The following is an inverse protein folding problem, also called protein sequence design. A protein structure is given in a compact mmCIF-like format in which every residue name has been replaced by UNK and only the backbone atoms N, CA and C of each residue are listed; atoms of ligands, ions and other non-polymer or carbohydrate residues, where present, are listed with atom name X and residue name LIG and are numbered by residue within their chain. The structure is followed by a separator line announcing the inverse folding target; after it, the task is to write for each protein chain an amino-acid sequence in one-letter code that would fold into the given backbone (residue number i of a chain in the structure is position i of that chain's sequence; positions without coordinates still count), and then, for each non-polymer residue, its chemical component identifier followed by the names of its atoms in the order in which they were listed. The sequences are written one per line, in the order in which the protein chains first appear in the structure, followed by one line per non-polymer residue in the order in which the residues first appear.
data_IF_657624954256
#
_entry.id   IF_657624954256
#
_cell.length_a   1.000
_cell.length_b   1.000
_cell.length_c   1.000
_cell.angle_alpha   90.00
_cell.angle_beta   90.00
_cell.angle_gamma   90.00
#
_symmetry.space_group_name_H-M   'P 1'
#
loop_
_entity.id
_entity.type
_entity.pdbx_description
1 polymer ?
#
# COMPACT_ATOMS: atom_id res chain seq x y z
N UNK A 1 17.30 4.84 6.33
CA UNK A 1 16.80 4.30 5.04
C UNK A 1 15.56 5.04 5.01
N UNK A 2 14.85 5.01 3.56
CA UNK A 2 13.29 5.78 3.86
C UNK A 2 12.69 4.61 4.15
N UNK A 3 11.72 4.35 5.05
CA UNK A 3 10.96 2.91 5.08
C UNK A 3 10.16 2.26 3.91
N UNK A 4 9.55 3.32 3.15
CA UNK A 4 9.07 2.88 2.04
C UNK A 4 9.71 3.31 0.51
N UNK A 5 9.81 2.34 -0.39
CA UNK A 5 9.72 2.44 -1.35
C UNK A 5 8.92 2.87 -2.86
N UNK A 6 8.87 3.09 -3.74
CA UNK A 6 8.06 3.17 -5.33
C UNK A 6 8.86 3.06 -6.32
N UNK A 7 7.90 2.33 -6.86
CA UNK A 7 8.08 1.32 -8.30
C UNK A 7 7.37 2.20 -9.19
N UNK A 8 7.16 2.62 -10.31
CA UNK A 8 6.76 3.30 -11.18
C UNK A 8 6.82 2.35 -12.55
N UNK A 9 6.17 1.71 -13.01
CA UNK A 9 6.27 0.02 -14.38
C UNK A 9 5.54 1.59 -15.09
N UNK A 10 6.37 1.30 -16.43
CA UNK A 10 6.00 2.05 -17.88
C UNK A 10 6.09 0.59 -19.01
N UNK A 11 5.07 0.01 -19.32
CA UNK A 11 5.10 -0.80 -20.47
C UNK A 11 5.08 -0.06 -21.97
N UNK A 12 6.39 -0.32 -22.16
CA UNK A 12 6.16 0.29 -23.77
C UNK A 12 6.11 -1.03 -25.40
N UNK A 13 5.96 -1.72 -24.66
CA UNK A 13 5.54 -2.77 -25.63
C UNK A 13 4.37 -3.35 -26.26
N UNK A 14 4.45 -4.24 -27.24
CA UNK A 14 2.42 -4.40 -28.11
C UNK A 14 1.77 -5.12 -27.21
N UNK A 15 2.53 -6.40 -25.73
CA UNK A 15 2.09 -6.92 -25.09
C UNK A 15 1.66 -6.37 -23.71
N UNK A 16 0.58 -6.85 -22.48
CA UNK A 16 0.35 -6.62 -21.47
C UNK A 16 2.00 -7.49 -20.70
N UNK A 17 2.19 -7.56 -19.08
CA UNK A 17 3.41 -7.82 -18.78
C UNK A 17 3.62 -7.77 -17.14
N UNK A 18 3.78 -8.89 -16.30
CA UNK A 18 4.27 -8.86 -14.91
C UNK A 18 5.22 -8.15 -14.97
N UNK A 19 5.82 -7.07 -13.93
CA UNK A 19 6.49 -6.84 -13.61
C UNK A 19 6.91 -7.37 -12.18
N UNK A 20 7.68 -8.46 -12.04
CA UNK A 20 8.00 -8.99 -10.72
C UNK A 20 9.25 -8.07 -9.94
N UNK A 21 9.17 -8.37 -8.48
CA UNK A 21 10.35 -7.63 -7.68
C UNK A 21 10.94 -8.70 -6.99
N UNK A 22 12.04 -9.26 -6.92
CA UNK A 22 12.58 -10.42 -6.10
C UNK A 22 13.44 -9.97 -5.26
N UNK A 23 14.11 -10.30 -4.58
CA UNK A 23 15.20 -10.57 -3.58
C UNK A 23 16.09 -11.31 -3.40
N UNK A 24 17.48 -11.37 -3.40
CA UNK A 24 18.88 -12.20 -3.38
C UNK A 24 19.25 -11.76 -1.68
N UNK A 25 19.45 -13.11 -0.94
CA UNK A 25 20.78 -12.37 -0.10
C UNK A 25 21.94 -13.43 -0.47
N UNK A 26 22.63 -12.76 0.27
CA UNK A 26 24.40 -13.27 0.20
C UNK A 26 23.97 -14.42 1.32
N UNK A 27 23.46 -15.34 0.68
CA UNK A 27 23.31 -17.37 0.82
C UNK A 27 24.84 -17.67 0.51
N UNK A 28 25.33 -19.01 1.39
CA UNK A 28 26.01 -19.38 0.51
C UNK A 28 25.09 -20.65 -0.60
N UNK A 29 26.30 -20.85 -1.64
CA UNK A 29 25.70 -21.66 -2.46
C UNK A 29 25.45 -22.97 -2.13
N UNK A 30 25.60 -23.50 -1.26
CA UNK A 30 25.43 -25.06 -0.64
C UNK A 30 23.82 -24.62 -0.09
N UNK A 31 23.29 -24.11 -0.12
CA UNK A 31 22.02 -23.71 0.55
C UNK A 31 20.88 -24.06 -0.87
N UNK A 32 20.32 -24.92 -0.50
CA UNK A 32 19.39 -24.93 -1.68
C UNK A 32 18.15 -23.45 -1.70
N UNK A 33 18.36 -22.64 -1.31
CA UNK A 33 17.59 -20.91 -1.10
C UNK A 33 16.79 -20.58 -2.56
N UNK A 34 15.39 -20.48 -2.09
CA UNK A 34 14.65 -20.53 -3.47
C UNK A 34 14.37 -19.32 -3.04
N UNK A 35 14.82 -18.22 -4.13
CA UNK A 35 14.29 -16.70 -4.53
C UNK A 35 12.53 -16.59 -5.07
N UNK A 36 11.90 -16.07 -4.33
CA UNK A 36 10.55 -15.89 -4.63
C UNK A 36 10.36 -14.65 -5.20
N UNK A 37 9.11 -14.34 -5.82
CA UNK A 37 8.35 -13.14 -6.37
C UNK A 37 7.63 -12.75 -5.16
N UNK A 38 7.86 -11.74 -4.08
CA UNK A 38 7.27 -11.44 -3.05
C UNK A 38 5.94 -10.28 -3.81
N UNK A 39 6.75 -9.41 -4.78
CA UNK A 39 5.64 -8.62 -5.27
C UNK A 39 5.64 -8.55 -6.72
N UNK A 40 4.51 -7.87 -7.39
CA UNK A 40 4.13 -7.63 -8.99
C UNK A 40 2.98 -6.72 -9.01
N UNK A 41 3.66 -6.31 -10.35
CA UNK A 41 2.45 -5.72 -10.89
C UNK A 41 2.09 -5.90 -12.78
N UNK A 42 0.58 -6.27 -12.94
CA UNK A 42 0.33 -6.25 -14.04
C UNK A 42 0.22 -4.91 -14.83
N UNK A 43 1.22 -4.54 -15.88
CA UNK A 43 0.86 -3.98 -16.94
C UNK A 43 0.66 -4.00 -17.93
N UNK A 44 -0.56 -3.14 -18.35
CA UNK A 44 -0.80 -3.33 -19.47
C UNK A 44 -0.18 -2.79 -20.78
N UNK A 45 -0.77 -3.57 -21.87
CA UNK A 45 0.49 -2.69 -23.57
C UNK A 45 0.03 -1.40 -23.34
N UNK A 46 1.18 -0.41 -23.84
CA UNK A 46 1.20 0.96 -24.18
C UNK A 46 0.98 1.33 -22.35
N UNK A 47 1.15 0.49 -21.22
CA UNK A 47 0.06 1.38 -19.92
C UNK A 47 1.65 1.32 -19.22
N UNK A 48 0.83 2.28 -17.66
CA UNK A 48 1.64 2.37 -16.48
C UNK A 48 0.99 1.58 -15.27
N UNK A 49 2.24 1.27 -14.21
CA UNK A 49 1.42 1.05 -13.19
C UNK A 49 2.16 1.76 -12.05
N UNK A 50 2.10 1.24 -10.71
CA UNK A 50 2.63 1.91 -9.50
C UNK A 50 2.88 1.05 -8.42
N UNK A 51 3.77 0.57 -7.94
CA UNK A 51 3.70 -0.39 -6.67
C UNK A 51 4.53 0.33 -5.51
N UNK A 52 3.87 0.14 -4.26
CA UNK A 52 4.44 0.68 -3.02
C UNK A 52 4.78 -0.44 -2.47
N UNK A 53 5.77 -0.56 -1.30
CA UNK A 53 6.16 -1.57 -0.72
C UNK A 53 7.11 -0.59 0.83
N UNK A 54 7.11 -1.15 1.42
CA UNK A 54 7.33 -0.54 3.21
C UNK A 54 8.68 -2.56 2.71
N UNK A 55 9.70 -1.42 3.81
CA UNK A 55 10.95 -2.54 4.60
C UNK A 55 10.11 -3.09 5.74
N UNK A 56 9.77 -4.02 5.36
CA UNK A 56 8.61 -4.63 6.37
C UNK A 56 9.03 -6.75 6.02
N UNK A 57 9.69 -6.99 7.52
CA UNK A 57 10.55 -8.43 7.27
C UNK A 57 9.00 -9.38 7.79
N UNK A 58 9.21 -10.66 7.56
CA UNK A 58 8.49 -11.33 8.23
C UNK A 58 9.57 -12.84 8.33
N UNK A 59 9.37 -13.32 9.23
CA UNK A 59 9.63 -14.86 9.34
C UNK A 59 8.44 -15.97 8.88
N UNK A 60 8.94 -16.58 8.16
CA UNK A 60 7.63 -17.92 7.87
C UNK A 60 8.13 -19.19 7.46
N UNK A 61 6.92 -20.16 8.09
CA UNK A 61 7.02 -21.31 7.78
C UNK A 61 6.19 -21.43 6.22
N UNK A 62 6.75 -22.30 5.42
CA UNK A 62 6.32 -22.51 4.02
C UNK A 62 5.99 -23.90 4.08
N UNK A 63 4.52 -24.29 3.07
CA UNK A 63 4.49 -25.66 2.70
C UNK A 63 4.32 -25.25 0.62
N UNK A 64 4.89 -26.27 0.63
CA UNK A 64 5.09 -26.48 -1.06
C UNK A 64 3.47 -26.75 -1.65
N UNK A 65 2.96 -26.04 -2.40
CA UNK A 65 1.83 -26.52 -2.67
C UNK A 65 1.67 -26.92 -4.20
N UNK A 66 1.04 -27.72 -4.99
CA UNK A 66 1.01 -28.22 -5.88
C UNK A 66 2.24 -29.07 -6.64
N UNK A 67 2.42 -29.93 -7.09
CA UNK A 67 3.64 -30.21 -8.06
C UNK A 67 3.02 -30.21 -9.53
N UNK A 68 1.89 -30.00 -9.80
CA UNK A 68 1.62 -29.43 -10.93
C UNK A 68 1.35 -27.89 -11.40
N UNK A 69 1.53 -27.02 -10.53
CA UNK A 69 1.81 -25.59 -10.72
C UNK A 69 3.36 -25.50 -9.80
N UNK A 70 4.34 -26.04 -10.59
CA UNK A 70 5.86 -25.70 -10.73
C UNK A 70 6.45 -24.72 -9.94
N UNK A 71 6.85 -24.90 -8.68
CA UNK A 71 7.31 -24.40 -7.54
C UNK A 71 6.33 -22.93 -7.12
N UNK A 72 5.54 -22.64 -6.91
CA UNK A 72 4.72 -21.82 -6.06
C UNK A 72 4.62 -21.85 -4.68
N UNK A 73 5.14 -21.42 -3.44
CA UNK A 73 5.79 -21.58 -2.38
C UNK A 73 3.89 -20.86 -1.26
N UNK A 74 3.60 -21.46 -0.99
CA UNK A 74 2.64 -20.86 -0.04
C UNK A 74 2.66 -20.61 1.52
N UNK A 75 2.45 -19.98 2.20
CA UNK A 75 2.86 -19.49 3.61
C UNK A 75 1.76 -20.58 4.57
N UNK A 76 1.92 -20.93 4.86
CA UNK A 76 1.72 -21.39 6.10
C UNK A 76 1.63 -20.64 7.70
N UNK A 77 2.67 -20.26 7.83
CA UNK A 77 2.55 -19.13 8.69
C UNK A 77 3.37 -17.63 8.26
N UNK A 78 2.86 -17.03 8.74
CA UNK A 78 3.87 -15.60 8.82
C UNK A 78 3.53 -14.65 9.98
N UNK A 79 5.28 -14.14 10.74
CA UNK A 79 5.24 -13.67 11.55
C UNK A 79 5.62 -12.14 11.44
N UNK A 80 5.43 -10.99 12.05
CA UNK A 80 5.98 -9.82 11.55
C UNK A 80 7.81 -9.97 12.21
N UNK A 81 8.65 -9.97 12.16
CA UNK A 81 9.79 -10.04 12.54
C UNK A 81 10.51 -8.54 12.41
N UNK A 82 11.91 -8.47 13.48
CA UNK A 82 13.27 -7.11 12.82
C UNK A 82 13.87 -7.99 13.01
N UNK A 83 15.30 -7.51 12.23
CA UNK A 83 16.59 -7.56 12.18
C UNK A 83 17.38 -7.50 13.57
N UNK A 84 17.58 -8.84 13.45
CA UNK A 84 18.30 -9.29 15.26
C UNK A 84 17.10 -10.17 16.20
N UNK A 85 15.93 -10.42 15.51
CA UNK A 85 15.13 -11.49 16.21
C UNK A 85 15.70 -12.92 15.86
N UNK A 86 15.09 -13.80 16.69
CA UNK A 86 15.19 -15.26 16.39
C UNK A 86 14.07 -16.15 16.74
N UNK A 87 13.55 -17.52 15.87
CA UNK A 87 12.41 -17.70 15.95
C UNK A 87 12.47 -19.16 16.20
N UNK A 88 11.87 -20.10 16.47
CA UNK A 88 11.90 -21.44 16.79
C UNK A 88 10.57 -22.10 15.82
N UNK A 89 10.93 -23.19 14.69
CA UNK A 89 9.77 -23.83 14.56
C UNK A 89 9.21 -25.41 15.36
N UNK A 90 8.23 -25.16 16.04
CA UNK A 90 8.05 -26.43 16.75
C UNK A 90 6.75 -27.37 16.70
N UNK A 91 6.28 -28.11 16.75
CA UNK A 91 5.22 -29.26 16.67
C UNK A 91 4.26 -28.59 17.77
N UNK A 92 2.78 -28.40 17.31
CA UNK A 92 1.65 -27.86 18.22
C UNK A 92 1.10 -29.18 18.78
N UNK A 93 0.04 -29.39 19.80
CA UNK A 93 -0.74 -29.72 20.20
C UNK A 93 -1.06 -30.92 19.25
N UNK A 94 -1.16 -30.64 18.16
CA UNK A 94 -1.82 -31.16 16.64
C UNK A 94 -0.60 -31.69 15.50
N UNK A 95 0.29 -31.86 15.95
CA UNK A 95 2.06 -32.59 15.54
C UNK A 95 1.81 -31.19 14.57
N UNK A 96 1.07 -29.75 14.24
CA UNK A 96 1.49 -29.20 13.08
C UNK A 96 2.91 -28.02 13.26
N UNK A 97 3.71 -27.60 12.29
CA UNK A 97 4.76 -27.37 12.41
C UNK A 97 3.67 -25.24 12.88
N UNK A 98 4.97 -24.64 13.91
CA UNK A 98 4.38 -23.79 14.19
C UNK A 98 5.31 -22.31 14.31
N UNK A 99 5.22 -21.24 14.06
CA UNK A 99 6.07 -20.26 14.07
C UNK A 99 6.42 -19.20 15.36
N UNK A 100 7.17 -20.01 16.08
CA UNK A 100 7.33 -18.80 17.78
C UNK A 100 8.41 -18.32 17.78
N UNK A 101 8.37 -16.95 18.04
CA UNK A 101 9.49 -16.42 18.78
C UNK A 101 10.48 -16.30 19.86
N UNK A 102 12.09 -16.69 19.81
CA UNK A 102 12.92 -17.71 20.27
C UNK A 102 13.09 -16.45 21.55
N UNK A 103 13.51 -17.24 22.90
CA UNK A 103 13.90 -16.12 23.84
C UNK A 103 15.22 -15.44 23.74
N UNK A 104 15.88 -15.98 22.62
CA UNK A 104 17.19 -15.48 22.28
C UNK A 104 17.18 -14.62 20.76
N UNK A 105 18.02 -13.81 21.18
CA UNK A 105 18.17 -12.75 19.70
C UNK A 105 19.54 -12.84 18.80
N UNK A 106 19.23 -13.23 17.63
CA UNK A 106 19.89 -13.12 16.56
C UNK A 106 21.65 -12.21 16.42
N UNK A 107 22.81 -12.40 15.61
CA UNK A 107 23.35 -11.36 15.68
C UNK A 107 22.77 -10.29 14.94
N UNK A 108 23.73 -9.17 15.12
CA UNK A 108 22.88 -7.60 14.14
C UNK A 108 23.31 -7.57 12.84
N UNK A 109 22.46 -7.70 12.29
CA UNK A 109 21.95 -7.84 10.50
C UNK A 109 21.47 -8.67 10.58
N UNK A 110 21.27 -9.83 11.31
CA UNK A 110 20.72 -11.34 10.71
C UNK A 110 19.36 -11.53 11.60
N UNK A 111 18.53 -12.64 11.16
CA UNK A 111 17.46 -13.39 11.67
C UNK A 111 17.81 -14.59 11.37
N UNK A 112 17.45 -15.34 12.25
CA UNK A 112 17.63 -16.60 12.70
C UNK A 112 16.47 -17.86 13.16
N UNK A 113 16.14 -18.61 12.12
CA UNK A 113 15.12 -19.50 12.91
C UNK A 113 15.50 -20.79 12.94
N UNK A 114 15.08 -21.36 14.07
CA UNK A 114 15.51 -22.76 14.12
C UNK A 114 14.84 -23.39 13.80
N UNK A 115 14.86 -25.12 13.31
CA UNK A 115 13.85 -26.16 13.28
C UNK A 115 14.06 -27.00 14.39
N UNK A 116 13.10 -26.87 15.12
CA UNK A 116 12.96 -27.80 16.73
C UNK A 116 12.00 -29.08 16.30
N UNK A 117 11.15 -28.90 15.65
CA UNK A 117 9.99 -29.51 14.92
C UNK A 117 10.46 -31.28 15.33
N UNK A 118 11.71 -31.62 15.05
CA UNK A 118 12.03 -32.83 14.69
C UNK A 118 11.97 -33.55 13.45
N UNK A 119 10.93 -32.28 12.62
CA UNK A 119 10.68 -33.25 11.06
C UNK A 119 11.17 -32.19 10.49
N UNK A 120 11.76 -32.53 8.77
CA UNK A 120 12.09 -30.79 7.99
C UNK A 120 10.71 -30.06 7.71
N UNK A 121 11.68 -29.15 7.80
CA UNK A 121 10.34 -27.32 7.61
C UNK A 121 11.10 -26.72 6.46
N UNK A 122 10.28 -25.83 5.44
CA UNK A 122 10.48 -24.84 4.57
C UNK A 122 10.16 -23.57 5.70
N UNK A 123 11.41 -23.07 5.73
CA UNK A 123 11.39 -21.92 6.48
C UNK A 123 11.78 -20.73 5.38
N UNK A 124 11.47 -19.53 5.76
CA UNK A 124 11.66 -18.15 5.38
C UNK A 124 11.66 -17.11 5.91
N UNK A 125 12.23 -15.93 4.81
CA UNK A 125 12.02 -14.58 5.23
C UNK A 125 10.80 -14.05 3.83
N UNK A 126 9.84 -13.16 4.76
CA UNK A 126 9.06 -12.81 3.97
C UNK A 126 9.59 -11.31 3.82
N UNK A 127 8.75 -10.48 2.79
CA UNK A 127 8.40 -8.96 2.85
C UNK A 127 7.49 -8.40 2.47
N UNK A 128 7.03 -7.45 3.13
CA UNK A 128 5.31 -7.23 3.29
C UNK A 128 4.49 -7.77 2.54
N UNK A 129 4.49 -9.02 3.87
CA UNK A 129 3.33 -9.68 4.16
C UNK A 129 3.63 -11.25 2.90
N UNK A 130 4.38 -11.14 1.82
CA UNK A 130 4.77 -12.10 0.74
C UNK A 130 5.87 -12.91 1.47
N UNK A 131 6.07 -13.98 0.66
CA UNK A 131 6.70 -15.12 1.03
C UNK A 131 7.72 -14.72 -0.43
N UNK A 132 9.54 -14.60 0.65
CA UNK A 132 10.51 -13.43 -0.66
C UNK A 132 11.46 -14.59 -1.00
N UNK A 133 11.77 -15.05 0.50
CA UNK A 133 13.06 -16.30 -0.11
C UNK A 133 12.83 -17.58 1.41
N UNK A 134 12.59 -18.83 0.87
CA UNK A 134 12.42 -19.86 1.32
C UNK A 134 13.53 -20.73 1.01
N UNK A 135 14.11 -21.79 2.18
CA UNK A 135 14.98 -22.43 2.65
C UNK A 135 14.28 -24.02 2.91
N UNK A 136 14.33 -24.51 1.31
CA UNK A 136 13.94 -26.14 1.54
C UNK A 136 13.96 -26.96 2.38
N UNK A 137 13.14 -28.35 3.16
CA UNK A 137 13.83 -29.43 3.60
C UNK A 137 14.65 -28.82 4.83
N UNK A 138 14.52 -27.96 5.68
CA UNK A 138 15.38 -27.70 6.82
C UNK A 138 15.55 -28.87 7.72
N UNK A 139 16.38 -29.35 8.19
CA UNK A 139 16.55 -30.63 9.25
C UNK A 139 15.80 -30.00 10.48
N UNK A 140 15.19 -31.41 10.86
CA UNK A 140 15.08 -30.72 12.34
C UNK A 140 16.21 -31.09 13.30
N UNK A 141 16.42 -30.06 14.16
CA UNK A 141 17.41 -29.73 15.28
C UNK A 141 18.26 -28.73 14.39
N UNK A 142 18.88 -28.68 12.95
CA UNK A 142 19.26 -27.55 12.07
C UNK A 142 19.01 -25.98 12.60
N UNK A 143 19.06 -24.46 12.18
CA UNK A 143 18.77 -23.56 12.03
C UNK A 143 19.18 -22.75 10.28
N UNK A 144 18.38 -21.94 9.84
CA UNK A 144 18.79 -21.28 9.22
C UNK A 144 19.04 -19.77 9.48
N UNK A 145 20.47 -18.96 9.09
CA UNK A 145 21.17 -17.87 9.30
C UNK A 145 20.56 -17.24 7.90
N UNK A 146 19.65 -16.13 8.12
CA UNK A 146 19.57 -15.01 7.11
C UNK A 146 20.28 -14.04 7.34
N UNK A 147 21.24 -13.26 6.60
CA UNK A 147 22.15 -12.07 6.25
C UNK A 147 20.93 -11.22 5.85
N UNK A 148 20.30 -10.43 6.64
CA UNK A 148 19.45 -9.42 6.11
C UNK A 148 20.36 -8.15 5.51
N UNK A 149 20.96 -8.95 4.38
CA UNK A 149 21.45 -7.83 3.30
C UNK A 149 20.92 -8.14 2.27
N UNK A 150 19.92 -7.83 1.86
CA UNK A 150 19.29 -8.07 -0.08
C UNK A 150 19.67 -7.39 -0.70
N UNK A 151 20.03 -7.97 -1.90
CA UNK A 151 19.75 -7.36 -3.26
C UNK A 151 18.49 -7.19 -3.61
N UNK A 152 17.87 -6.73 -4.00
CA UNK A 152 16.43 -6.32 -4.55
C UNK A 152 17.23 -6.00 -5.97
N UNK A 153 16.05 -7.01 -7.03
CA UNK A 153 16.12 -7.16 -8.43
C UNK A 153 14.48 -6.97 -8.84
N UNK A 154 14.28 -6.71 -10.32
CA UNK A 154 13.27 -6.61 -11.26
C UNK A 154 13.48 -7.20 -12.71
N UNK A 155 12.30 -7.51 -12.87
CA UNK A 155 12.17 -8.59 -14.42
C UNK A 155 10.84 -8.32 -15.11
N UNK A 156 10.55 -8.80 -16.50
CA UNK A 156 9.10 -9.10 -16.47
C UNK A 156 9.16 -10.36 -16.79
N UNK A 157 7.96 -10.74 -16.33
CA UNK A 157 6.93 -12.14 -16.61
C UNK A 157 6.01 -12.30 -17.39
N UNK A 158 5.30 -13.47 -17.73
CA UNK A 158 4.12 -13.82 -17.74
C UNK A 158 3.40 -14.61 -17.33
N UNK A 159 1.83 -14.54 -16.09
CA UNK A 159 0.97 -15.06 -15.71
C UNK A 159 2.14 -15.71 -14.37
N UNK A 160 2.64 -14.58 -13.77
CA UNK A 160 3.15 -15.18 -12.58
C UNK A 160 2.40 -14.49 -11.17
N UNK A 161 2.52 -15.85 -10.13
CA UNK A 161 1.87 -15.21 -9.09
C UNK A 161 2.77 -14.93 -8.01
N UNK A 162 2.27 -14.85 -6.74
CA UNK A 162 3.67 -14.05 -5.86
C UNK A 162 3.66 -15.17 -5.30
N UNK A 163 5.24 -15.63 -4.52
CA UNK A 163 5.89 -17.15 -4.08
C UNK A 163 6.21 -18.03 -5.43
N UNK A 164 6.06 -17.74 -6.19
CA UNK A 164 6.70 -18.53 -7.48
C UNK A 164 8.19 -18.31 -7.48
N UNK A 165 9.00 -19.61 -7.46
CA UNK A 165 10.50 -19.26 -7.59
C UNK A 165 10.56 -18.35 -8.60
N UNK A 166 11.76 -17.53 -8.44
CA UNK A 166 12.04 -16.44 -9.86
C UNK A 166 13.08 -17.50 -10.75
N UNK A 167 13.81 -18.56 -10.59
CA UNK A 167 14.31 -19.29 -11.40
C UNK A 167 13.94 -19.69 -12.68
N UNK A 168 12.63 -19.95 -12.25
CA UNK A 168 11.92 -20.77 -13.76
C UNK A 168 10.70 -19.79 -14.22
N UNK A 169 10.91 -18.56 -14.23
CA UNK A 169 9.83 -17.56 -14.85
C UNK A 169 10.14 -16.06 -15.20
N UNK A 170 11.68 -15.84 -15.32
CA UNK A 170 11.80 -14.28 -16.00
C UNK A 170 12.13 -14.52 -17.43
N UNK A 171 11.09 -13.67 -18.38
CA UNK A 171 11.73 -13.62 -19.70
C UNK A 171 12.76 -11.91 -20.24
N UNK A 172 13.13 -11.47 -18.44
CA UNK A 172 14.19 -10.54 -19.35
C UNK A 172 15.26 -11.02 -18.53
N UNK A 173 16.83 -10.34 -18.55
CA UNK A 173 18.06 -10.42 -17.76
C UNK A 173 17.57 -10.13 -16.51
N UNK A 174 17.44 -10.26 -15.11
CA UNK A 174 17.13 -9.38 -13.91
C UNK A 174 17.92 -8.21 -13.87
N UNK A 175 16.92 -7.16 -13.69
CA UNK A 175 18.12 -5.63 -13.37
C UNK A 175 17.84 -5.64 -11.81
N UNK A 176 19.17 -5.51 -11.32
CA UNK A 176 19.54 -5.08 -9.41
C UNK A 176 19.07 -3.29 -9.82
N UNK A 177 18.63 -3.42 -8.86
CA UNK A 177 17.91 -2.13 -8.06
C UNK A 177 18.59 -1.24 -6.83
N UNK A 178 19.07 0.01 -7.25
CA UNK A 178 20.06 0.13 -5.96
C UNK A 178 19.21 1.47 -5.95
N UNK A 179 18.80 1.92 -4.88
CA UNK A 179 18.68 3.44 -3.94
C UNK A 179 19.58 3.73 -3.59
N UNK A 180 20.01 4.47 -4.52
CA UNK A 180 21.62 5.71 -3.93
C UNK A 180 21.05 6.80 -3.37
N UNK A 181 22.10 8.04 -2.60
CA UNK A 181 21.78 9.26 -2.57
C UNK A 181 20.11 9.78 -2.40
N UNK A 182 20.38 8.96 -1.02
CA UNK A 182 18.67 9.27 -0.66
C UNK A 182 17.38 8.67 -1.31
N UNK A 183 17.80 8.35 -2.82
CA UNK A 183 16.30 8.23 -3.65
C UNK A 183 15.45 7.25 -3.10
N UNK A 184 14.17 6.95 -2.89
CA UNK A 184 13.24 5.97 -2.88
C UNK A 184 12.11 5.99 -3.50
N UNK A 185 12.73 6.03 -5.19
CA UNK A 185 11.57 6.03 -6.09
C UNK A 185 12.14 5.30 -7.66
N UNK A 186 11.92 4.67 -8.03
CA UNK A 186 12.20 4.21 -9.42
C UNK A 186 11.33 4.07 -10.95
N UNK A 187 11.65 4.77 -11.62
CA UNK A 187 10.74 3.92 -12.91
C UNK A 187 11.32 2.68 -13.64
N UNK A 188 11.06 1.37 -13.76
CA UNK A 188 10.98 0.67 -14.47
C UNK A 188 10.22 0.57 -15.38
N UNK A 189 11.32 0.76 -17.14
CA UNK A 189 10.74 1.08 -18.04
C UNK A 189 10.53 -0.32 -19.08
N UNK A 190 10.03 -1.15 -19.40
CA UNK A 190 9.63 -2.10 -20.82
C UNK A 190 9.89 -1.79 -21.98
N UNK A 191 10.71 -2.28 -22.91
CA UNK A 191 10.84 -1.71 -24.58
C UNK A 191 10.83 -2.88 -25.00
N UNK A 192 10.50 -2.98 -26.40
CA UNK A 192 10.77 -4.14 -27.41
C UNK A 192 11.38 -3.67 -28.67
N UNK A 193 12.39 -3.71 -28.70
CA UNK A 193 13.12 -2.97 -30.42
C UNK A 193 12.29 -4.19 -31.14
N UNK A 194 12.22 -3.36 -32.28
CA UNK A 194 11.72 -4.31 -33.82
C UNK A 194 12.01 -5.62 -33.97
N UNK A 195 13.36 -6.48 -33.60
CA UNK A 195 13.51 -7.72 -33.58
C UNK A 195 13.39 -8.21 -32.61
N UNK A 196 12.16 -8.10 -32.09
CA UNK A 196 11.48 -8.56 -30.57
C UNK A 196 12.43 -8.39 -29.75
N UNK A 197 13.17 -7.97 -29.58
CA UNK A 197 14.17 -8.25 -28.47
C UNK A 197 13.36 -7.17 -27.05
N UNK A 198 13.08 -8.00 -25.62
CA UNK A 198 12.88 -7.35 -24.35
C UNK A 198 13.75 -6.78 -23.68
N UNK A 199 13.79 -5.47 -23.67
CA UNK A 199 14.31 -4.70 -22.32
C UNK A 199 14.42 -4.25 -21.35
N UNK A 200 14.79 -3.97 -20.44
CA UNK A 200 13.96 -3.11 -18.65
C UNK A 200 15.25 -2.35 -18.63
N UNK A 201 15.25 -1.17 -18.36
CA UNK A 201 15.69 -0.15 -17.79
C UNK A 201 15.27 -0.01 -16.44
N UNK A 202 16.40 0.79 -15.57
CA UNK A 202 15.68 1.56 -14.82
C UNK A 202 15.88 3.30 -14.23
N UNK A 203 15.39 4.08 -13.75
CA UNK A 203 15.96 5.13 -13.41
C UNK A 203 15.21 5.48 -12.39
N UNK A 204 16.07 6.28 -11.99
CA UNK A 204 15.65 6.82 -10.19
C UNK A 204 15.70 8.30 -9.75
N UNK A 205 15.00 7.99 -9.00
CA UNK A 205 14.41 9.44 -8.30
C UNK A 205 14.00 9.37 -6.51
N UNK A 206 13.88 10.62 -6.29
CA UNK A 206 13.50 10.79 -5.18
C UNK A 206 12.04 11.67 -5.05
N UNK A 207 11.00 10.80 -4.10
CA UNK A 207 9.89 11.36 -3.66
C UNK A 207 9.69 11.28 -2.58
N UNK A 208 8.88 12.69 -2.18
CA UNK A 208 8.34 12.61 -1.22
C UNK A 208 7.22 12.14 -0.39
N UNK A 209 7.77 11.04 -0.22
CA UNK A 209 6.19 9.65 0.12
C UNK A 209 5.09 10.03 1.14
N UNK A 210 5.34 11.35 2.45
CA UNK A 210 4.73 11.50 3.42
C UNK A 210 3.29 11.71 2.98
N UNK A 211 3.26 11.92 1.61
CA UNK A 211 1.42 11.84 1.54
C UNK A 211 0.52 10.53 1.58
N UNK A 212 1.49 9.44 1.69
CA UNK A 212 0.74 7.91 1.40
C UNK A 212 0.61 7.13 2.78
N UNK A 213 1.79 7.01 3.29
CA UNK A 213 1.52 6.50 4.87
C UNK A 213 0.11 7.11 5.85
N UNK A 214 0.15 8.77 5.81
CA UNK A 214 -1.11 9.08 6.21
C UNK A 214 -2.48 8.52 5.67
N UNK A 215 -2.50 8.19 3.96
CA UNK A 215 -3.64 7.62 3.46
C UNK A 215 -4.11 7.15 3.78
N UNK A 216 -3.11 5.65 3.77
CA UNK A 216 -2.99 4.05 4.25
C UNK A 216 -3.53 4.20 6.08
N UNK A 217 -3.02 4.46 6.26
CA UNK A 217 -3.21 4.65 8.21
C UNK A 217 -4.87 5.01 7.88
N UNK A 218 -5.34 6.15 7.28
CA UNK A 218 -6.90 5.98 6.69
C UNK A 218 -7.29 4.87 6.08
N UNK A 219 -6.70 4.43 5.64
CA UNK A 219 -7.66 3.21 4.61
C UNK A 219 -7.75 1.89 5.54
N UNK A 220 -7.19 1.84 6.93
CA UNK A 220 -6.90 0.87 7.42
C UNK A 220 -8.05 1.13 8.97
N UNK A 221 -8.68 2.28 8.45
CA UNK A 221 -10.01 2.26 9.60
C UNK A 221 -11.28 2.37 8.94
N UNK A 222 -11.92 1.28 8.85
CA UNK A 222 -13.23 0.91 8.34
C UNK A 222 -13.71 2.23 9.02
N UNK A 223 -13.66 2.87 7.82
CA UNK A 223 -15.20 4.22 7.61
C UNK A 223 -16.19 3.69 7.30
N UNK A 224 -17.30 3.46 8.84
CA UNK A 224 -18.60 4.21 7.75
C UNK A 224 -18.73 5.31 7.56
N UNK A 225 -19.70 5.52 6.38
CA UNK A 225 -19.35 6.44 5.31
C UNK A 225 -19.65 7.86 5.70
N UNK A 226 -18.64 8.39 6.52
CA UNK A 226 -18.98 9.72 7.29
C UNK A 226 -17.38 10.61 7.69
N UNK A 227 -16.60 10.39 6.23
CA UNK A 227 -15.39 11.37 6.47
C UNK A 227 -14.54 11.51 5.40
N UNK A 228 -15.32 12.16 4.36
CA UNK A 228 -14.51 12.76 3.13
C UNK A 228 -14.14 14.71 3.30
N UNK A 229 -14.24 15.13 4.40
CA UNK A 229 -14.22 16.35 4.36
C UNK A 229 -13.08 16.66 5.11
N UNK A 230 -11.97 15.80 6.22
CA UNK A 230 -11.16 15.77 6.53
C UNK A 230 -9.84 16.22 5.26
N UNK A 231 -10.09 15.47 3.94
CA UNK A 231 -9.05 15.58 3.17
C UNK A 231 -8.08 16.55 2.75
N UNK A 232 -8.97 17.93 2.71
CA UNK A 232 -8.29 19.28 2.25
C UNK A 232 -8.02 19.70 3.13
N UNK A 233 -7.23 19.52 4.30
CA UNK A 233 -6.72 19.72 5.10
C UNK A 233 -5.12 19.54 5.29
N UNK A 234 -4.51 18.32 4.73
CA UNK A 234 -3.76 17.84 4.62
C UNK A 234 -2.46 18.04 3.50
N UNK A 235 -2.99 19.11 2.34
CA UNK A 235 -2.77 19.18 1.08
C UNK A 235 -1.94 20.51 1.64
N UNK A 236 -1.85 21.18 2.84
CA UNK A 236 -0.67 22.31 2.81
C UNK A 236 -0.98 23.50 2.34
N UNK A 237 -2.14 23.63 1.62
CA UNK A 237 -2.69 24.83 1.79
C UNK A 237 -3.00 26.04 2.64
N UNK A 238 -2.07 27.05 3.00
CA UNK A 238 -1.77 28.00 4.23
C UNK A 238 -3.19 28.54 4.04
N UNK A 239 -3.89 28.95 4.97
CA UNK A 239 -5.35 29.87 4.95
C UNK A 239 -5.39 30.80 3.94
N UNK A 240 -4.30 31.74 3.72
CA UNK A 240 -4.65 32.14 2.63
C UNK A 240 -4.62 32.31 1.35
N UNK A 241 -4.02 31.16 1.34
CA UNK A 241 -4.22 30.57 -0.19
C UNK A 241 -5.92 30.10 -0.63
N UNK A 242 -6.01 29.11 0.41
CA UNK A 242 -7.54 28.54 0.19
C UNK A 242 -8.36 29.97 0.39
N UNK A 243 -8.13 30.72 1.50
CA UNK A 243 -9.45 32.22 1.34
C UNK A 243 -9.44 33.30 -0.04
N UNK A 244 -7.78 33.29 -0.67
CA UNK A 244 -8.24 33.76 -2.12
C UNK A 244 -8.43 32.97 -3.27
N UNK A 245 -8.43 32.02 -3.23
CA UNK A 245 -9.54 31.41 -4.32
C UNK A 245 -11.01 30.90 -3.96
N UNK A 246 -11.30 31.61 -2.45
CA UNK A 246 -12.73 31.61 -2.05
C UNK A 246 -13.11 33.36 -2.29
N UNK A 247 -12.20 34.06 -2.33
CA UNK A 247 -12.71 35.21 -2.87
C UNK A 247 -12.84 35.76 -4.23
N UNK A 248 -11.84 34.62 -4.94
CA UNK A 248 -11.71 34.88 -6.26
C UNK A 248 -12.69 34.37 -7.38
N UNK A 249 -13.91 33.70 -7.01
CA UNK A 249 -14.92 32.88 -8.13
C UNK A 249 -16.35 32.52 -6.89
N UNK A 250 -16.87 32.99 -7.54
CA UNK A 250 -18.43 32.73 -6.84
C UNK A 250 -18.64 31.69 -7.51
N UNK A 251 -19.08 30.27 -6.05
CA UNK A 251 -18.49 29.15 -6.64
C UNK A 251 -19.91 28.57 -6.36
N UNK A 252 -20.77 27.64 -7.02
CA UNK A 252 -22.09 26.83 -6.80
C UNK A 252 -21.16 25.81 -6.86
N UNK A 253 -21.17 24.52 -5.15
CA UNK A 253 -20.74 23.64 -5.33
C UNK A 253 -22.01 22.48 -4.94
N UNK A 254 -22.23 21.52 -5.98
CA UNK A 254 -23.21 20.58 -6.30
C UNK A 254 -22.72 19.49 -5.72
N UNK A 255 -23.61 19.18 -4.34
CA UNK A 255 -22.97 17.49 -3.91
C UNK A 255 -23.94 16.60 -3.72
N UNK A 256 -23.98 15.68 -4.59
CA UNK A 256 -25.14 14.78 -4.79
C UNK A 256 -24.52 13.39 -3.93
N UNK A 257 -25.01 13.32 -2.80
CA UNK A 257 -25.44 11.85 -2.04
C UNK A 257 -26.68 11.47 -2.08
N UNK A 258 -26.92 10.49 -2.36
CA UNK A 258 -28.36 9.93 -1.79
C UNK A 258 -29.06 10.06 -1.83
N UNK A 259 -29.41 11.07 -2.83
CA UNK A 259 -30.86 12.26 -2.97
C UNK A 259 -30.85 13.04 -2.45
N UNK A 260 -29.72 13.73 -1.65
CA UNK A 260 -29.61 15.37 -0.84
C UNK A 260 -28.70 16.14 -2.02
N UNK A 261 -28.71 17.49 -2.39
CA UNK A 261 -28.77 18.32 -2.93
C UNK A 261 -27.93 19.34 -2.56
N UNK A 262 -26.83 19.42 -1.74
CA UNK A 262 -26.62 20.34 -0.84
C UNK A 262 -26.16 21.55 -1.90
N UNK A 263 -26.73 22.84 -2.32
CA UNK A 263 -25.93 24.14 -2.69
C UNK A 263 -25.32 25.02 -1.73
N UNK A 264 -24.39 25.17 -1.65
CA UNK A 264 -23.79 26.19 -0.52
C UNK A 264 -23.36 27.63 -1.51
N UNK A 265 -24.04 28.64 -1.58
CA UNK A 265 -24.03 29.73 -1.52
C UNK A 265 -23.61 30.96 -0.45
N UNK A 266 -22.50 31.81 -0.56
CA UNK A 266 -21.80 32.55 0.47
C UNK A 266 -22.12 33.90 -0.13
N UNK A 267 -22.96 35.00 0.67
CA UNK A 267 -22.36 36.24 0.56
C UNK A 267 -22.23 37.22 1.51
N UNK A 268 -20.75 37.62 1.41
CA UNK A 268 -19.89 38.77 2.04
C UNK A 268 -20.89 39.51 2.31
N UNK A 269 -21.90 39.59 3.64
CA UNK A 269 -21.91 40.80 4.34
C UNK A 269 -21.07 41.44 5.00
N UNK A 270 -20.44 43.08 5.00
CA UNK A 270 -19.48 43.16 5.95
C UNK A 270 -19.10 43.09 7.22
N UNK A 271 -19.79 42.49 7.92
CA UNK A 271 -19.73 42.13 9.21
C UNK A 271 -19.06 40.97 9.54
N UNK A 272 -17.98 39.93 9.10
CA UNK A 272 -17.43 38.81 9.74
C UNK A 272 -18.33 37.57 9.43
N UNK A 273 -19.49 37.33 9.07
CA UNK A 273 -20.10 36.41 9.24
C UNK A 273 -20.13 35.41 7.58
N UNK A 274 -19.94 34.15 7.68
CA UNK A 274 -20.56 33.05 7.03
C UNK A 274 -22.09 32.40 7.25
N UNK A 275 -23.06 32.76 5.73
CA UNK A 275 -24.36 32.39 6.23
C UNK A 275 -24.00 31.38 4.97
N UNK A 276 -24.99 30.37 5.27
CA UNK A 276 -24.92 28.90 4.44
C UNK A 276 -26.20 28.36 4.24
N UNK A 277 -26.97 28.46 2.99
CA UNK A 277 -27.98 27.62 2.80
C UNK A 277 -27.82 26.31 2.36
N UNK A 278 -28.77 25.96 3.07
CA UNK A 278 -28.55 24.68 2.91
C UNK A 278 -30.03 23.70 2.83
N UNK A 279 -30.14 23.28 0.77
CA UNK A 279 -31.75 22.41 0.96
C UNK A 279 -31.67 21.36 0.49
N UNK A 280 -32.54 20.57 1.81
CA UNK A 280 -32.58 19.31 2.28
C UNK A 280 -33.87 18.58 2.39
N UNK A 281 -34.61 17.23 2.28
CA UNK A 281 -35.26 16.71 2.12
C UNK A 281 -35.87 16.27 3.18
N UNK A 282 -35.27 15.88 4.03
CA UNK A 282 -35.23 15.51 5.62
C UNK A 282 -34.59 16.22 6.46
N UNK A 283 -34.88 16.34 7.33
CA UNK A 283 -34.31 17.00 9.04
C UNK A 283 -33.69 16.41 9.31
N UNK A 284 -33.42 15.05 9.40
CA UNK A 284 -32.45 14.45 10.27
C UNK A 284 -31.11 14.48 9.43
N UNK A 285 -30.84 15.15 8.32
CA UNK A 285 -29.74 15.62 7.63
C UNK A 285 -29.65 16.88 7.63
N UNK A 286 -30.41 17.99 8.22
CA UNK A 286 -30.22 18.93 8.74
C UNK A 286 -29.09 19.39 9.50
N UNK A 287 -29.35 18.59 10.51
CA UNK A 287 -28.32 18.34 12.15
C UNK A 287 -27.18 17.98 12.01
N UNK A 288 -27.00 16.75 11.00
CA UNK A 288 -25.93 16.65 10.67
C UNK A 288 -25.15 17.21 10.03
N UNK A 289 -25.36 17.89 8.59
CA UNK A 289 -24.86 18.53 7.79
C UNK A 289 -24.39 19.64 8.75
N UNK A 290 -25.53 20.59 10.05
CA UNK A 290 -25.00 21.62 10.97
C UNK A 290 -23.46 21.05 11.52
N UNK A 291 -23.64 20.03 12.24
CA UNK A 291 -22.78 19.11 13.06
C UNK A 291 -21.32 19.35 12.17
N UNK A 292 -21.62 18.43 11.15
CA UNK A 292 -20.28 18.52 10.31
C UNK A 292 -19.42 20.39 10.39
N UNK A 293 -20.30 20.99 9.45
CA UNK A 293 -20.34 22.30 9.43
C UNK A 293 -19.16 23.56 10.60
N UNK A 294 -20.19 23.22 11.61
CA UNK A 294 -19.69 23.20 13.03
C UNK A 294 -18.43 23.15 13.31
N UNK A 295 -18.57 21.51 13.48
CA UNK A 295 -16.99 20.86 13.28
C UNK A 295 -15.66 21.49 13.01
N UNK A 296 -16.29 21.55 11.73
CA UNK A 296 -14.57 21.87 10.05
C UNK A 296 -14.80 23.43 10.65
N UNK A 297 -15.34 24.25 11.66
CA UNK A 297 -15.46 25.67 11.79
C UNK A 297 -14.90 26.13 13.04
N UNK A 298 -14.93 25.79 13.97
CA UNK A 298 -13.61 25.06 14.92
C UNK A 298 -12.52 24.68 15.19
N UNK A 299 -11.87 23.98 13.88
CA UNK A 299 -11.25 22.88 13.77
C UNK A 299 -10.14 24.38 12.92
N UNK A 300 -10.79 24.98 12.50
CA UNK A 300 -9.60 26.04 11.53
C UNK A 300 -10.16 27.73 12.07
N UNK A 301 -11.21 27.99 12.59
CA UNK A 301 -11.38 29.30 12.74
C UNK A 301 -11.89 29.64 14.37
N UNK A 302 -11.19 30.72 14.76
CA UNK A 302 -11.79 31.60 15.89
C UNK A 302 -13.22 32.20 16.11
N UNK A 303 -14.17 31.84 15.04
CA UNK A 303 -15.67 32.89 14.74
C UNK A 303 -16.17 31.97 15.80
N UNK A 304 -16.84 32.80 16.79
CA UNK A 304 -17.91 32.62 18.01
C UNK A 304 -18.98 32.37 17.82
N UNK A 305 -19.68 31.37 17.99
CA UNK A 305 -20.84 30.39 17.89
C UNK A 305 -22.47 31.80 17.24
N UNK A 306 -22.04 32.56 18.51
CA UNK A 306 -23.50 33.14 18.38
C UNK A 306 -23.13 34.01 16.83
N UNK A 307 -22.25 33.94 16.17
CA UNK A 307 -22.01 34.64 14.65
C UNK A 307 -22.32 33.89 13.55
N UNK A 308 -22.10 32.78 13.52
CA UNK A 308 -22.68 31.62 12.65
C UNK A 308 -24.33 31.15 12.28
N UNK A 309 -24.87 31.54 11.28
CA UNK A 309 -26.11 31.87 10.87
C UNK A 309 -26.03 30.91 9.88
N UNK A 310 -27.09 29.58 10.21
CA UNK A 310 -27.63 28.57 9.33
C UNK A 310 -29.13 28.77 8.83
N UNK A 311 -29.18 28.89 8.04
CA UNK A 311 -30.75 29.08 7.53
C UNK A 311 -30.97 27.83 6.41
N UNK A 312 -32.41 27.21 7.02
CA UNK A 312 -32.48 25.82 6.46
C UNK A 312 -33.97 26.50 5.54
N UNK A 313 -34.10 25.68 4.63
CA UNK A 313 -35.62 26.26 3.60
C UNK A 313 -35.85 25.03 2.89
N UNK A 314 -37.09 24.48 3.36
CA UNK A 314 -37.50 23.28 2.43
C UNK A 314 -38.37 23.29 1.45
N UNK A 315 -37.59 22.94 0.74
CA UNK A 315 -38.31 22.99 -0.88
C UNK A 315 -39.55 21.58 -0.83
N UNK A 316 -40.68 21.64 -0.76
CA UNK A 316 -41.99 21.38 -1.17
C UNK A 316 -41.67 20.61 -2.12
N UNK A 317 -41.41 19.63 -2.89
CA UNK A 317 -41.50 19.51 -4.73
C UNK A 317 -43.11 18.88 -4.52
N UNK A 318 -43.81 20.36 -5.00
CA UNK A 318 -45.16 20.28 -5.78
C UNK A 318 -45.36 19.29 -7.14
N UNK A 319 -45.10 18.54 -7.18
CA UNK A 319 -45.22 17.02 -8.44
C UNK A 319 -46.88 17.44 -8.35
N UNK A 320 -47.00 18.02 -9.45
CA UNK A 320 -48.23 18.58 -10.71
C UNK A 320 -48.58 17.09 -11.39
N UNK A 321 -49.40 15.72 -10.75
CA UNK A 321 -50.20 14.69 -11.39
C UNK A 321 -50.73 15.51 -12.29
N UNK A 322 -50.54 15.53 -13.86
CA UNK A 322 -51.77 15.54 -14.65
C UNK A 322 -52.46 14.27 -15.41
N UNK A 323 -53.70 14.38 -15.23
CA UNK A 323 -54.85 13.31 -15.18
C UNK A 323 -54.43 12.58 -16.18
#
# INVERSE_FOLDING_TARGET
MPDTYHFKFVNNTPEPWAFCIWQKYPVDPAYQVKTLVWNKRDVPSTGEGNLYFDIKYSAIVGDVNDPDIHGVWQVSQSKDTVVGDEWTVDLDALNDQVLDKAPSSAPPGHIIINNNSGQFANIGIGMDGSPAVIVPNVQGGANEDFNIHPTYYVGLTQNVVNGVSIDSVTFTSPQKVTFSNGNNACQVTATQSSQGNLTVAITYSHENITTRNQLRRLKGIDFEPFTFAVALSIIGLTAAAIWRIIKSRNFEMNLSLAGVTVKASGKSNNDNGAEFDVITEDELHVTQVKDIILATLYETTTIPDEKVKISVERQRIKGQVKP
#
